data_IF_736649680696
#
_entry.id   IF_736649680696
#
_cell.length_a   1.000
_cell.length_b   1.000
_cell.length_c   1.000
_cell.angle_alpha   90.00
_cell.angle_beta   90.00
_cell.angle_gamma   90.00
#
_symmetry.space_group_name_H-M   'P 1'
#
loop_
_entity.id
_entity.type
_entity.pdbx_description
1 polymer ?
#
# COMPACT_ATOMS: atom_id res chain seq x y z
N UNK A 1 -4.73 -20.31 -0.36
CA UNK A 1 -4.38 -19.54 -0.88
C UNK A 1 -3.51 -19.45 -1.76
N UNK A 2 -2.80 -20.40 -2.83
CA UNK A 2 -1.62 -19.93 -3.54
C UNK A 2 -1.96 -18.89 -4.24
N UNK A 3 -1.46 -17.68 -4.24
CA UNK A 3 -1.31 -16.11 -5.11
C UNK A 3 -0.19 -16.76 -6.06
N UNK A 4 -0.42 -17.24 -7.56
CA UNK A 4 0.11 -16.99 -8.27
C UNK A 4 0.96 -15.67 -8.58
N UNK A 5 1.48 -15.12 -8.21
CA UNK A 5 2.56 -13.61 -8.54
C UNK A 5 2.85 -13.99 -9.78
N UNK A 6 2.21 -13.04 -10.76
CA UNK A 6 3.16 -13.17 -12.55
C UNK A 6 5.06 -12.77 -12.21
N UNK A 7 5.34 -12.98 -13.39
CA UNK A 7 6.91 -13.15 -13.32
C UNK A 7 7.43 -12.00 -13.17
N UNK A 8 8.59 -12.07 -12.15
CA UNK A 8 8.91 -10.97 -11.44
C UNK A 8 10.36 -10.73 -13.13
N UNK A 9 10.83 -11.55 -13.39
CA UNK A 9 11.94 -11.36 -14.82
C UNK A 9 10.47 -10.34 -15.90
N UNK A 10 10.42 -9.09 -15.07
CA UNK A 10 9.99 -8.14 -16.30
C UNK A 10 11.63 -7.90 -16.90
N UNK A 11 12.16 -7.84 -18.05
CA UNK A 11 13.26 -7.75 -18.73
C UNK A 11 12.57 -5.98 -19.04
N UNK A 12 13.64 -5.29 -17.97
CA UNK A 12 13.54 -2.78 -17.60
C UNK A 12 13.12 -2.90 -19.33
N UNK A 13 12.97 -3.46 -20.68
CA UNK A 13 12.98 -3.55 -21.86
C UNK A 13 11.77 -2.79 -22.53
N UNK A 14 10.44 -3.33 -22.45
CA UNK A 14 9.35 -3.23 -22.90
C UNK A 14 8.22 -3.61 -21.80
N UNK A 15 8.20 -2.83 -20.80
CA UNK A 15 6.38 -3.05 -20.00
C UNK A 15 5.20 -3.03 -21.21
N UNK A 16 5.33 -2.10 -22.31
CA UNK A 16 4.59 -2.64 -23.75
C UNK A 16 3.95 -3.75 -24.11
N UNK A 17 4.90 -4.71 -23.77
CA UNK A 17 5.31 -6.12 -24.38
C UNK A 17 4.50 -7.41 -23.82
N UNK A 18 4.15 -6.90 -22.27
CA UNK A 18 3.80 -7.97 -21.20
C UNK A 18 2.62 -8.93 -22.04
N UNK A 19 3.44 -9.92 -22.93
CA UNK A 19 2.72 -10.99 -23.71
C UNK A 19 1.72 -12.08 -22.66
N UNK A 20 0.47 -11.98 -23.07
CA UNK A 20 -0.32 -12.87 -22.39
C UNK A 20 -0.18 -14.35 -22.36
N UNK A 21 0.76 -14.72 -22.43
CA UNK A 21 1.36 -16.02 -22.51
C UNK A 21 1.81 -16.05 -21.43
N UNK A 22 1.99 -16.85 -20.47
CA UNK A 22 2.45 -17.32 -19.27
C UNK A 22 3.83 -17.68 -19.92
N UNK A 23 5.06 -16.98 -19.52
CA UNK A 23 6.56 -17.32 -19.40
C UNK A 23 6.44 -19.02 -19.17
N UNK A 24 7.86 -19.25 -19.69
CA UNK A 24 8.29 -20.93 -19.54
C UNK A 24 8.70 -20.75 -17.73
N UNK A 25 8.46 -21.93 -17.62
CA UNK A 25 8.31 -22.37 -15.81
C UNK A 25 9.46 -21.79 -15.09
N UNK A 26 10.38 -21.56 -16.04
CA UNK A 26 12.40 -21.29 -15.35
C UNK A 26 12.27 -19.89 -15.43
N UNK A 27 11.73 -18.78 -16.37
CA UNK A 27 11.55 -17.54 -15.96
C UNK A 27 10.19 -17.34 -15.30
N UNK A 28 9.79 -17.99 -14.37
CA UNK A 28 8.56 -17.08 -13.34
C UNK A 28 9.01 -17.35 -12.07
N UNK A 29 9.01 -16.07 -11.25
CA UNK A 29 9.28 -15.92 -10.27
C UNK A 29 7.69 -15.92 -9.24
N UNK A 30 7.46 -17.02 -8.67
CA UNK A 30 6.15 -17.49 -8.17
C UNK A 30 6.13 -17.94 -6.46
N UNK A 31 5.40 -17.85 -6.16
CA UNK A 31 5.21 -18.11 -4.69
C UNK A 31 4.30 -18.27 -4.00
N UNK A 32 3.94 -19.16 -3.30
CA UNK A 32 2.88 -19.11 -2.06
C UNK A 32 3.03 -19.24 -0.76
N UNK A 33 2.71 -18.71 0.29
CA UNK A 33 2.42 -19.30 1.74
C UNK A 33 1.29 -20.25 2.08
N UNK A 34 1.88 -21.28 2.75
CA UNK A 34 0.69 -22.40 3.61
C UNK A 34 0.53 -21.28 4.70
N UNK A 35 -0.84 -22.11 5.06
CA UNK A 35 -1.28 -21.53 5.77
C UNK A 35 -0.53 -21.78 7.20
N UNK A 36 -0.11 -22.83 7.31
CA UNK A 36 1.04 -22.60 9.05
C UNK A 36 1.63 -21.72 8.57
N UNK A 37 2.37 -21.12 7.79
CA UNK A 37 3.65 -20.17 7.66
C UNK A 37 3.18 -19.05 7.52
N UNK A 38 1.66 -18.27 6.98
CA UNK A 38 1.38 -17.30 7.62
C UNK A 38 1.03 -17.48 9.40
N UNK A 39 0.44 -18.74 9.63
CA UNK A 39 -0.09 -18.62 11.45
C UNK A 39 1.63 -18.24 12.04
N UNK A 40 2.70 -18.39 11.94
CA UNK A 40 3.83 -18.74 12.11
C UNK A 40 4.31 -17.03 12.26
N UNK A 41 4.07 -16.62 11.05
CA UNK A 41 4.31 -14.93 10.35
C UNK A 41 3.22 -14.48 11.52
N UNK A 42 2.04 -14.36 11.47
CA UNK A 42 1.32 -13.62 12.54
C UNK A 42 1.74 -13.84 14.30
N UNK A 43 2.43 -15.30 14.50
CA UNK A 43 2.67 -15.57 15.64
C UNK A 43 3.72 -14.27 16.01
N UNK A 44 5.10 -14.42 15.26
CA UNK A 44 5.78 -13.69 15.60
C UNK A 44 5.88 -12.27 15.19
N UNK A 45 4.89 -12.19 14.29
CA UNK A 45 4.45 -10.59 14.63
C UNK A 45 3.92 -10.05 15.96
N UNK A 46 3.09 -10.67 16.51
CA UNK A 46 2.46 -10.67 17.88
C UNK A 46 3.11 -10.01 18.92
N UNK A 47 4.64 -11.15 18.52
CA UNK A 47 5.34 -11.02 19.93
C UNK A 47 6.00 -9.45 19.64
N UNK A 48 6.14 -9.32 18.65
CA UNK A 48 6.77 -7.86 18.46
C UNK A 48 5.72 -6.56 18.13
N UNK A 49 4.13 -6.92 18.55
CA UNK A 49 3.74 -6.29 18.87
C UNK A 49 3.11 -5.57 17.22
N UNK A 50 3.58 -6.32 16.04
CA UNK A 50 3.10 -5.53 15.10
C UNK A 50 1.84 -6.43 14.63
N UNK A 51 0.59 -5.44 13.85
CA UNK A 51 -0.37 -6.09 13.46
C UNK A 51 -0.03 -6.37 11.36
N UNK A 52 -0.61 -7.42 11.41
CA UNK A 52 -0.50 -7.84 9.87
C UNK A 52 -1.85 -7.94 9.41
N UNK A 53 -2.14 -6.39 8.72
CA UNK A 53 -3.15 -6.39 7.66
C UNK A 53 -3.10 -6.85 6.62
N UNK A 54 -4.31 -8.46 6.08
CA UNK A 54 -4.33 -9.00 4.70
C UNK A 54 -4.72 -7.83 3.79
N UNK A 55 -4.69 -7.34 2.49
CA UNK A 55 -4.84 -6.87 1.56
C UNK A 55 -5.78 -7.90 0.20
N UNK A 56 -6.10 -7.73 0.12
CA UNK A 56 -6.89 -7.83 -1.23
C UNK A 56 -7.33 -7.53 -2.35
N UNK A 57 -6.36 -6.87 -2.98
CA UNK A 57 -7.37 -5.63 -3.96
C UNK A 57 -7.98 -5.88 -4.87
N UNK A 58 -9.49 -4.80 -4.79
CA UNK A 58 -10.53 -5.16 -5.71
C UNK A 58 -11.16 -3.37 -5.48
N UNK A 59 -11.79 -3.46 -6.53
CA UNK A 59 -11.95 -4.13 -7.76
C UNK A 59 -11.20 -3.76 -9.01
N UNK A 60 -10.43 -2.56 -8.62
CA UNK A 60 -9.10 -2.83 -9.46
C UNK A 60 -7.68 -3.51 -9.39
N UNK A 61 -6.62 -3.42 -10.23
CA UNK A 61 -5.34 -4.45 -9.38
C UNK A 61 -5.53 -6.02 -9.67
N UNK A 62 -6.68 -6.30 -9.79
CA UNK A 62 -7.38 -7.82 -10.16
C UNK A 62 -6.66 -8.65 -11.10
N UNK A 63 -5.98 -8.43 -11.83
CA UNK A 63 -5.26 -8.91 -12.90
C UNK A 63 -4.80 -10.40 -12.62
N UNK A 64 -4.00 -10.24 -11.54
CA UNK A 64 -3.33 -11.86 -10.92
C UNK A 64 -5.16 -12.88 -10.41
N UNK A 65 -6.04 -12.08 -9.86
CA UNK A 65 -7.44 -13.09 -9.58
C UNK A 65 -8.11 -13.14 -10.82
N UNK A 66 -8.41 -12.66 -11.72
CA UNK A 66 -8.65 -12.74 -13.02
C UNK A 66 -7.98 -13.81 -13.41
N UNK A 67 -6.91 -13.69 -13.54
CA UNK A 67 -5.92 -15.17 -14.62
C UNK A 67 -6.03 -16.17 -13.69
N UNK A 68 -5.67 -16.02 -11.97
CA UNK A 68 -5.87 -17.88 -11.26
C UNK A 68 -7.52 -18.34 -11.51
N UNK A 69 -8.18 -17.45 -11.75
CA UNK A 69 -9.70 -17.79 -11.34
C UNK A 69 -10.37 -17.13 -12.70
N UNK A 70 -10.33 -17.58 -13.74
CA UNK A 70 -11.20 -16.70 -14.64
C UNK A 70 -12.54 -17.04 -14.96
N UNK A 71 -12.73 -18.48 -14.60
CA UNK A 71 -14.55 -18.80 -14.59
C UNK A 71 -14.89 -18.10 -13.50
N UNK A 72 -15.04 -17.59 -12.57
CA UNK A 72 -14.97 -16.46 -11.59
C UNK A 72 -15.40 -14.59 -12.00
N UNK A 73 -13.81 -14.49 -12.52
CA UNK A 73 -13.38 -13.42 -12.35
C UNK A 73 -12.96 -12.54 -13.56
N UNK A 74 -13.69 -13.27 -14.66
CA UNK A 74 -13.40 -12.97 -16.22
C UNK A 74 -14.48 -12.46 -16.74
N UNK A 75 -15.00 -11.14 -16.92
CA UNK A 75 -16.39 -11.11 -17.79
C UNK A 75 -15.67 -11.27 -19.59
N UNK A 76 -16.62 -11.84 -20.19
CA UNK A 76 -16.16 -12.07 -21.95
C UNK A 76 -16.21 -10.92 -22.52
N UNK A 77 -15.55 -9.82 -22.64
CA UNK A 77 -16.05 -8.35 -23.81
C UNK A 77 -16.04 -7.47 -23.16
N UNK A 78 -15.79 -7.30 -22.04
CA UNK A 78 -14.99 -6.20 -21.10
C UNK A 78 -13.64 -6.13 -21.56
N UNK A 79 -12.65 -5.00 -21.89
CA UNK A 79 -12.01 -4.39 -22.40
C UNK A 79 -11.28 -3.57 -21.89
N UNK A 80 -11.61 -3.41 -20.34
CA UNK A 80 -10.79 -2.44 -19.97
C UNK A 80 -9.45 -2.35 -19.68
N UNK A 81 -8.85 -1.43 -19.31
CA UNK A 81 -7.37 -1.34 -19.66
C UNK A 81 -6.82 -0.54 -18.22
N UNK A 82 -5.88 -0.66 -17.62
CA UNK A 82 -5.14 -0.12 -17.05
C UNK A 82 -3.37 -0.16 -17.56
N UNK A 83 -3.14 1.38 -17.72
CA UNK A 83 -1.55 1.84 -17.96
C UNK A 83 -1.53 0.57 -19.00
N UNK A 84 -1.86 0.09 -20.10
CA UNK A 84 -1.62 -0.43 -21.39
C UNK A 84 -1.79 -2.18 -21.12
N UNK A 85 -1.95 -2.78 -20.25
CA UNK A 85 -2.44 -3.93 -19.30
C UNK A 85 -3.54 -4.82 -19.63
N UNK A 86 -4.25 -5.28 -20.64
CA UNK A 86 -5.52 -5.83 -20.94
C UNK A 86 -6.17 -5.84 -19.28
N UNK A 87 -7.58 -5.87 -19.32
CA UNK A 87 -8.55 -5.95 -18.24
C UNK A 87 -8.05 -6.18 -16.65
N UNK A 88 -7.83 -5.66 -15.97
CA UNK A 88 -7.11 -5.81 -14.69
C UNK A 88 -8.11 -5.46 -13.60
N UNK A 89 -10.01 -5.32 -13.79
CA UNK A 89 -10.94 -4.99 -12.84
C UNK A 89 -11.87 -6.21 -12.57
N UNK A 90 -12.29 -7.00 -11.72
CA UNK A 90 -13.52 -7.73 -11.39
C UNK A 90 -14.65 -7.46 -12.33
N UNK A 91 -15.28 -8.71 -12.39
CA UNK A 91 -16.91 -8.04 -13.03
C UNK A 91 -17.92 -7.15 -11.88
N UNK A 92 -17.92 -6.23 -11.45
CA UNK A 92 -18.22 -5.74 -10.41
C UNK A 92 -19.96 -5.42 -10.66
N UNK A 93 -20.97 -5.29 -12.24
CA UNK A 93 -22.07 -5.53 -12.28
C UNK A 93 -22.67 -6.84 -12.23
N UNK A 94 -21.50 -7.76 -12.11
CA UNK A 94 -22.30 -9.64 -11.99
C UNK A 94 -22.45 -9.58 -10.57
N UNK A 95 -21.85 -8.81 -9.50
CA UNK A 95 -21.49 -9.29 -7.88
C UNK A 95 -23.17 -8.97 -7.45
N UNK A 96 -23.23 -10.34 -6.97
CA UNK A 96 -24.81 -10.68 -6.91
C UNK A 96 -25.95 -11.00 -7.48
N UNK A 97 -25.91 -10.55 -9.41
CA UNK A 97 -26.41 -11.23 -10.21
C UNK A 97 -26.84 -12.64 -10.43
N UNK A 98 -28.15 -13.03 -11.22
CA UNK A 98 -28.12 -14.17 -11.27
C UNK A 98 -27.56 -15.22 -12.61
N UNK A 99 -27.09 -14.12 -13.11
CA UNK A 99 -26.14 -14.89 -14.18
C UNK A 99 -25.07 -16.06 -13.29
N UNK A 100 -24.96 -17.15 -14.38
CA UNK A 100 -24.06 -18.39 -14.00
C UNK A 100 -22.70 -17.69 -13.54
N UNK A 101 -21.96 -16.06 -14.17
CA UNK A 101 -20.69 -15.57 -13.84
C UNK A 101 -20.98 -14.74 -12.54
N UNK A 102 -22.51 -14.59 -12.23
CA UNK A 102 -22.65 -13.73 -11.20
C UNK A 102 -22.58 -14.36 -9.69
N UNK A 103 -22.98 -15.48 -9.81
CA UNK A 103 -23.84 -16.41 -8.85
C UNK A 103 -22.00 -17.08 -8.24
N UNK A 104 -21.31 -17.45 -9.36
CA UNK A 104 -19.93 -18.10 -9.40
C UNK A 104 -19.08 -16.84 -8.65
N UNK A 105 -18.82 -15.70 -9.10
CA UNK A 105 -18.30 -14.57 -9.31
C UNK A 105 -18.69 -14.27 -7.74
N UNK A 106 -19.99 -14.44 -6.84
CA UNK A 106 -20.33 -13.85 -5.92
C UNK A 106 -20.09 -14.61 -4.52
N UNK A 107 -19.74 -16.16 -5.08
CA UNK A 107 -19.50 -16.95 -4.24
C UNK A 107 -18.31 -17.27 -4.00
N UNK A 108 -17.50 -16.78 -4.91
CA UNK A 108 -16.03 -17.20 -4.49
C UNK A 108 -15.10 -15.56 -4.08
N UNK A 109 -15.54 -14.87 -4.69
CA UNK A 109 -15.29 -13.56 -4.06
C UNK A 109 -15.23 -13.56 -2.15
N UNK A 110 -17.00 -13.87 -1.93
CA UNK A 110 -17.22 -13.97 -0.50
C UNK A 110 -16.48 -15.12 0.34
N UNK A 111 -16.01 -15.94 -0.18
CA UNK A 111 -15.19 -17.15 0.12
C UNK A 111 -13.87 -16.68 0.53
N UNK A 112 -13.07 -16.06 -0.70
CA UNK A 112 -11.89 -15.18 -0.42
C UNK A 112 -11.76 -14.41 0.46
N UNK A 113 -12.29 -13.19 0.75
CA UNK A 113 -12.41 -12.46 1.60
C UNK A 113 -12.51 -12.80 2.56
N UNK A 114 -13.25 -13.45 2.90
CA UNK A 114 -13.72 -14.16 4.55
C UNK A 114 -12.93 -14.91 5.08
N UNK A 115 -12.37 -16.02 4.04
CA UNK A 115 -11.00 -16.97 4.02
C UNK A 115 -10.13 -16.13 5.07
N UNK A 116 -9.62 -15.03 3.74
CA UNK A 116 -8.27 -14.29 4.04
C UNK A 116 -8.55 -13.63 6.05
N UNK A 117 -10.01 -13.00 5.89
CA UNK A 117 -9.67 -11.94 7.24
C UNK A 117 -9.87 -12.93 7.97
N UNK A 118 -10.29 -14.47 8.19
CA UNK A 118 -10.16 -15.27 9.08
C UNK A 118 -8.98 -16.20 9.34
N UNK A 119 -8.05 -16.21 8.70
CA UNK A 119 -6.43 -16.18 8.41
C UNK A 119 -6.01 -15.80 9.51
N UNK A 120 -6.10 -14.32 9.13
CA UNK A 120 -5.42 -12.98 9.87
C UNK A 120 -6.32 -12.37 11.53
N UNK A 121 -7.28 -13.16 11.64
CA UNK A 121 -8.26 -13.02 12.66
C UNK A 121 -7.55 -13.10 14.15
N UNK A 122 -6.07 -13.96 13.97
CA UNK A 122 -6.09 -14.41 15.97
C UNK A 122 -4.48 -13.45 16.13
N UNK A 123 -4.94 -12.23 15.42
CA UNK A 123 -4.01 -10.74 16.30
C UNK A 123 -3.97 -10.73 17.77
N UNK A 124 -3.33 -10.22 18.52
CA UNK A 124 -3.65 -9.93 20.16
C UNK A 124 -2.83 -8.46 19.99
N UNK A 125 -2.48 -8.24 19.00
CA UNK A 125 -1.25 -6.45 19.44
C UNK A 125 -2.70 -5.78 19.64
N UNK A 126 -1.98 -4.49 20.29
CA UNK A 126 -2.49 -3.38 21.05
C UNK A 126 -3.64 -2.85 19.87
N UNK A 127 -3.30 -2.65 18.71
CA UNK A 127 -4.23 -1.71 17.93
C UNK A 127 -4.81 -2.79 16.82
N UNK A 128 -4.47 -4.17 16.77
CA UNK A 128 -5.54 -5.01 15.96
C UNK A 128 -6.85 -4.73 15.89
N UNK A 129 -7.32 -4.44 14.62
CA UNK A 129 -8.87 -4.46 14.46
C UNK A 129 -9.46 -5.67 14.22
N UNK A 130 -10.04 -6.13 14.96
CA UNK A 130 -10.56 -7.40 14.91
C UNK A 130 -11.78 -7.28 13.61
N UNK A 131 -11.05 -8.57 12.45
CA UNK A 131 -11.98 -8.71 11.27
C UNK A 131 -11.19 -8.24 10.31
N UNK A 132 -10.18 -6.98 10.08
CA UNK A 132 -10.00 -6.25 9.44
C UNK A 132 -9.54 -7.24 8.29
N UNK A 133 -9.77 -6.47 7.14
CA UNK A 133 -9.58 -6.62 5.35
C UNK A 133 -9.22 -5.38 4.82
N UNK A 134 -8.20 -5.24 4.02
CA UNK A 134 -7.70 -4.52 2.89
C UNK A 134 -8.51 -4.78 1.88
N UNK A 135 -9.36 -3.77 1.02
CA UNK A 135 -9.59 -4.69 -0.10
C UNK A 135 -8.64 -3.46 -1.23
N UNK A 136 -8.30 -2.43 -0.87
CA UNK A 136 -7.36 -1.97 -1.53
C UNK A 136 -8.48 -0.98 -2.02
N UNK A 137 -8.63 -1.02 -3.14
CA UNK A 137 -9.62 0.23 -3.99
C UNK A 137 -9.46 1.07 -4.73
N UNK A 138 -8.25 1.18 -4.93
CA UNK A 138 -7.40 2.16 -5.66
C UNK A 138 -7.59 1.81 -7.26
N UNK A 139 -7.22 3.17 -7.75
CA UNK A 139 -7.17 3.03 -9.39
C UNK A 139 -7.89 3.07 -10.30
N UNK A 140 -9.26 2.77 -10.20
CA UNK A 140 -10.43 1.99 -11.08
C UNK A 140 -10.35 3.65 -11.73
N UNK A 141 -10.25 3.12 -13.03
CA UNK A 141 -9.88 4.28 -13.97
C UNK A 141 -11.39 4.85 -14.77
N UNK A 142 -11.60 5.55 -15.39
CA UNK A 142 -12.88 6.32 -16.21
C UNK A 142 -12.93 5.79 -17.24
N UNK A 143 -13.98 5.19 -17.50
CA UNK A 143 -14.17 3.99 -18.92
C UNK A 143 -13.96 2.37 -18.29
N UNK A 144 -13.57 1.91 -17.06
CA UNK A 144 -13.81 0.70 -17.04
C UNK A 144 -15.04 0.25 -16.59
N UNK A 145 -15.27 -0.77 -17.20
CA UNK A 145 -16.51 -1.67 -17.43
C UNK A 145 -17.39 -0.73 -18.28
N UNK A 146 -16.74 -0.12 -19.33
CA UNK A 146 -18.25 0.93 -19.92
C UNK A 146 -18.34 0.08 -20.94
N UNK A 147 -17.63 -0.91 -21.74
CA UNK A 147 -17.53 -2.02 -22.92
C UNK A 147 -18.70 -3.75 -21.73
N UNK A 148 -18.02 -4.19 -20.28
CA UNK A 148 -18.78 -5.05 -20.16
C UNK A 148 -20.12 -5.00 -19.98
N UNK A 149 -20.33 -6.40 -20.83
CA UNK A 149 -21.80 -6.64 -21.03
C UNK A 149 -22.84 -6.39 -19.56
N UNK A 150 -22.23 -6.97 -18.51
CA UNK A 150 -23.41 -7.09 -17.49
C UNK A 150 -23.31 -5.56 -16.88
N UNK A 151 -22.80 -4.96 -17.69
CA UNK A 151 -22.67 -3.31 -16.66
C UNK A 151 -23.49 -2.61 -17.77
N UNK A 152 -23.83 -3.12 -18.93
CA UNK A 152 -25.11 -2.22 -20.31
C UNK A 152 -26.82 -2.19 -19.44
N UNK A 153 -26.86 -2.72 -18.31
CA UNK A 153 -28.42 -3.01 -17.88
C UNK A 153 -28.74 -2.10 -16.69
N UNK A 154 -29.94 -1.53 -16.28
CA UNK A 154 -29.90 -1.00 -15.30
C UNK A 154 -29.92 -1.60 -13.93
N UNK A 155 -29.26 -1.02 -12.76
CA UNK A 155 -28.73 0.47 -12.67
C UNK A 155 -27.54 0.57 -13.19
N UNK A 156 -26.78 -0.42 -13.68
CA UNK A 156 -25.68 0.32 -13.99
C UNK A 156 -25.14 0.80 -14.88
N UNK A 157 -26.15 0.81 -16.44
CA UNK A 157 -25.89 1.77 -17.45
C UNK A 157 -26.01 3.16 -17.46
N UNK A 158 -26.33 3.65 -16.15
CA UNK A 158 -26.58 4.86 -16.11
C UNK A 158 -25.32 5.48 -14.97
N UNK A 159 -24.40 4.60 -14.40
CA UNK A 159 -23.65 4.86 -13.57
C UNK A 159 -21.94 5.10 -14.24
N UNK A 160 -21.12 6.27 -14.16
CA UNK A 160 -19.60 6.51 -14.20
C UNK A 160 -18.42 4.78 -13.51
N UNK A 161 -17.76 4.96 -13.79
CA UNK A 161 -16.91 3.87 -13.57
C UNK A 161 -16.77 3.89 -11.93
N UNK A 162 -16.38 5.37 -11.46
CA UNK A 162 -16.55 5.48 -9.54
C UNK A 162 -17.70 5.09 -9.37
N UNK A 163 -18.86 5.35 -9.87
CA UNK A 163 -19.95 5.13 -9.04
C UNK A 163 -20.64 3.69 -9.32
N UNK A 164 -19.94 2.71 -10.09
CA UNK A 164 -20.21 1.89 -10.17
C UNK A 164 -18.90 0.80 -9.24
N UNK A 165 -18.16 1.21 -8.89
CA UNK A 165 -17.15 1.20 -7.67
C UNK A 165 -17.92 1.24 -6.38
N UNK A 166 -18.14 2.35 -5.65
CA UNK A 166 -18.73 2.84 -4.73
C UNK A 166 -20.59 1.83 -4.50
N UNK A 167 -21.11 2.20 -5.66
CA UNK A 167 -22.14 0.91 -5.27
C UNK A 167 -21.98 -0.83 -5.50
N UNK A 168 -20.60 -0.76 -6.13
CA UNK A 168 -20.45 -2.26 -5.70
C UNK A 168 -19.80 -2.76 -4.30
N UNK A 169 -18.68 -1.64 -3.43
CA UNK A 169 -18.00 -1.85 -2.46
C UNK A 169 -19.49 -1.71 -1.03
N UNK A 170 -20.25 -0.43 -1.55
CA UNK A 170 -21.42 -0.79 -0.63
C UNK A 170 -22.36 -1.87 -0.59
N UNK A 171 -22.85 -2.51 -1.94
CA UNK A 171 -22.98 -3.55 -1.72
C UNK A 171 -22.38 -4.72 -1.31
N UNK A 172 -21.33 -5.09 -1.47
CA UNK A 172 -20.41 -5.96 -0.81
C UNK A 172 -20.30 -5.78 0.65
N UNK A 173 -20.15 -4.62 0.94
CA UNK A 173 -19.86 -4.16 2.30
C UNK A 173 -21.09 -4.66 3.33
N UNK A 174 -22.29 -4.81 2.94
CA UNK A 174 -23.81 -5.25 3.26
C UNK A 174 -23.88 -6.47 2.98
N UNK A 175 -22.90 -7.38 2.20
CA UNK A 175 -23.09 -8.88 2.04
C UNK A 175 -22.61 -9.64 2.97
N UNK A 176 -23.64 -10.80 3.53
CA UNK A 176 -23.43 -11.43 4.56
C UNK A 176 -22.47 -12.90 3.69
N UNK A 177 -21.58 -13.18 4.46
CA UNK A 177 -20.74 -12.52 6.07
C UNK A 177 -19.67 -11.68 5.76
N UNK A 178 -19.46 -11.10 4.46
CA UNK A 178 -18.72 -10.10 4.47
C UNK A 178 -19.15 -8.21 5.55
N UNK A 179 -20.35 -8.39 5.60
CA UNK A 179 -20.92 -7.41 6.89
C UNK A 179 -20.30 -7.57 8.49
N UNK A 180 -19.82 -8.95 8.47
CA UNK A 180 -18.97 -8.84 9.76
C UNK A 180 -17.47 -8.46 9.60
N UNK A 181 -16.71 -8.45 8.40
CA UNK A 181 -15.51 -7.56 8.45
C UNK A 181 -15.41 -6.14 8.37
N UNK A 182 -14.24 -5.67 8.65
CA UNK A 182 -14.05 -4.38 8.87
C UNK A 182 -13.19 -3.69 7.82
N UNK A 183 -13.82 -3.65 6.59
CA UNK A 183 -13.37 -3.25 5.37
C UNK A 183 -12.18 -2.07 5.35
N UNK A 184 -10.79 -1.93 5.25
CA UNK A 184 -10.12 -0.74 4.65
C UNK A 184 -9.56 -0.84 3.35
N UNK A 185 -9.02 0.19 3.35
CA UNK A 185 -8.62 0.52 1.69
C UNK A 185 -7.81 1.77 1.87
N UNK A 186 -7.53 2.30 0.40
CA UNK A 186 -6.70 3.09 -0.18
C UNK A 186 -8.42 4.27 -0.06
N UNK A 187 -8.18 5.81 -0.11
CA UNK A 187 -8.86 7.08 0.12
C UNK A 187 -10.06 6.91 -0.93
N UNK A 188 -10.02 6.44 -2.17
CA UNK A 188 -10.81 5.98 -2.91
C UNK A 188 -11.99 5.06 -2.66
N UNK A 189 -11.90 4.37 -2.11
CA UNK A 189 -13.05 3.85 -1.94
C UNK A 189 -14.23 4.12 -0.81
N UNK A 190 -13.80 5.38 -0.24
CA UNK A 190 -14.56 6.21 0.17
C UNK A 190 -15.35 7.21 -0.66
N UNK A 191 -13.92 8.27 -1.23
CA UNK A 191 -13.73 9.57 -1.67
C UNK A 191 -13.91 9.37 -3.01
N UNK A 192 -14.87 10.44 -3.75
CA UNK A 192 -14.97 11.13 -5.00
C UNK A 192 -13.79 11.49 -5.74
N UNK A 193 -13.85 11.55 -7.09
CA UNK A 193 -12.88 12.29 -7.54
C UNK A 193 -12.28 13.48 -7.24
N UNK A 194 -13.32 14.19 -6.61
CA UNK A 194 -13.27 15.78 -6.17
C UNK A 194 -12.85 15.69 -4.96
N UNK A 195 -12.62 14.45 -3.93
CA UNK A 195 -12.17 14.85 -2.89
C UNK A 195 -13.12 14.45 -2.08
N UNK A 196 -14.53 14.77 -2.17
CA UNK A 196 -15.97 14.48 -1.28
C UNK A 196 -16.02 13.42 -0.76
N UNK A 197 -16.64 12.86 0.18
CA UNK A 197 -16.85 11.77 1.06
C UNK A 197 -18.27 11.53 0.04
N UNK A 198 -18.28 9.96 -0.61
CA UNK A 198 -19.40 9.80 -1.48
C UNK A 198 -20.83 9.13 -0.12
N UNK A 199 -22.02 10.82 -0.13
CA UNK A 199 -22.55 10.30 0.74
C UNK A 199 -24.22 9.35 0.32
N UNK A 200 -23.64 8.61 -0.81
CA UNK A 200 -24.81 8.01 -1.31
C UNK A 200 -24.50 6.82 -1.23
N UNK A 201 -23.10 6.11 -1.42
CA UNK A 201 -22.48 5.04 -1.65
C UNK A 201 -21.07 4.98 -0.99
N UNK A 202 -21.19 5.24 0.26
CA UNK A 202 -19.84 4.79 0.89
C UNK A 202 -20.04 4.23 2.10
N UNK A 203 -18.96 3.17 2.59
CA UNK A 203 -18.46 2.46 3.98
C UNK A 203 -18.47 3.39 4.76
N UNK A 204 -19.45 3.33 5.73
CA UNK A 204 -19.74 4.61 7.01
C UNK A 204 -18.09 4.59 8.04
N UNK A 205 -18.06 5.31 8.72
CA UNK A 205 -16.40 5.34 9.55
C UNK A 205 -16.63 4.16 10.50
N UNK A 206 -17.96 3.67 11.06
CA UNK A 206 -18.63 3.03 12.37
C UNK A 206 -17.94 1.33 11.71
N UNK A 207 -18.19 1.15 10.68
CA UNK A 207 -18.03 0.18 9.57
C UNK A 207 -16.65 0.06 9.08
N UNK A 208 -15.71 0.94 8.95
CA UNK A 208 -14.59 0.70 8.22
C UNK A 208 -13.30 0.33 9.44
N UNK A 209 -12.22 -0.01 8.91
CA UNK A 209 -11.40 -0.17 9.40
C UNK A 209 -9.68 0.75 9.68
N UNK A 210 -8.70 0.98 8.70
CA UNK A 210 -8.26 1.85 8.08
C UNK A 210 -8.35 2.54 6.47
N UNK A 211 -8.44 3.60 6.72
CA UNK A 211 -8.11 4.29 5.31
C UNK A 211 -6.87 4.81 5.19
N UNK A 212 -6.11 4.52 4.16
CA UNK A 212 -4.76 4.72 3.48
C UNK A 212 -5.06 6.25 3.04
N UNK A 213 -4.89 7.29 3.04
CA UNK A 213 -4.39 8.73 1.82
C UNK A 213 -2.98 8.64 1.23
N UNK A 214 -2.95 8.19 0.14
CA UNK A 214 -1.70 8.34 -0.83
C UNK A 214 -1.60 9.37 -2.19
N UNK A 215 -0.85 9.75 -1.97
CA UNK A 215 -0.32 10.65 -3.35
C UNK A 215 0.22 11.64 -3.04
N UNK A 216 0.67 12.83 -3.81
CA UNK A 216 1.53 13.78 -3.75
C UNK A 216 1.03 14.49 -2.15
N UNK A 217 2.06 15.39 -1.29
CA UNK A 217 1.50 15.97 -0.17
C UNK A 217 0.58 17.06 -0.55
N UNK A 218 0.32 17.85 -1.43
CA UNK A 218 -1.07 18.38 -1.57
C UNK A 218 -1.95 18.01 -2.16
N UNK A 219 -2.20 16.74 -2.26
CA UNK A 219 -3.13 16.06 -2.05
C UNK A 219 -3.82 15.01 -1.35
N UNK A 220 -2.35 14.95 -0.43
CA UNK A 220 -3.06 13.79 0.78
C UNK A 220 -3.59 14.50 2.01
N UNK A 221 -3.03 15.86 1.95
CA UNK A 221 -3.70 17.30 3.03
C UNK A 221 -4.67 17.02 2.81
N UNK A 222 -5.18 17.39 2.28
CA UNK A 222 -6.81 17.76 1.72
C UNK A 222 -7.80 16.87 1.65
N UNK A 223 -7.21 15.57 1.51
CA UNK A 223 -8.25 14.44 1.20
C UNK A 223 -8.19 13.64 2.73
N UNK A 224 -7.01 13.92 3.57
CA UNK A 224 -6.80 13.45 4.90
C UNK A 224 -7.77 14.14 5.47
N UNK A 225 -7.41 15.28 5.47
CA UNK A 225 -8.19 16.12 6.20
C UNK A 225 -10.36 16.32 6.50
N UNK A 226 -10.51 15.86 5.07
CA UNK A 226 -11.72 15.88 4.73
C UNK A 226 -12.27 14.08 5.50
N UNK A 227 -11.49 13.31 5.32
CA UNK A 227 -11.59 11.85 5.76
C UNK A 227 -11.69 12.46 7.47
N UNK A 228 -10.48 12.61 8.01
CA UNK A 228 -10.91 13.00 9.58
C UNK A 228 -11.69 13.54 10.21
N UNK A 229 -12.18 14.54 9.45
CA UNK A 229 -13.31 15.80 9.60
C UNK A 229 -14.56 14.87 9.52
N UNK A 230 -14.51 13.75 8.93
CA UNK A 230 -16.12 12.81 9.18
C UNK A 230 -16.08 11.61 9.79
N UNK A 231 -15.01 11.54 10.41
CA UNK A 231 -14.90 10.35 11.68
C UNK A 231 -14.27 8.73 11.03
N UNK A 232 -13.72 9.11 9.94
CA UNK A 232 -12.73 7.87 9.45
C UNK A 232 -10.83 8.23 10.20
N UNK A 233 -11.01 6.89 10.09
CA UNK A 233 -9.32 6.47 10.95
C UNK A 233 -8.74 6.57 9.95
N UNK A 234 -7.90 7.53 9.86
CA UNK A 234 -6.45 7.86 8.73
C UNK A 234 -5.16 7.46 8.93
N UNK A 235 -4.96 7.17 7.89
CA UNK A 235 -3.08 6.57 7.66
C UNK A 235 -2.99 7.46 7.12
N UNK A 236 -1.36 8.72 6.87
CA UNK A 236 -0.90 8.99 5.77
C UNK A 236 -0.15 8.35 4.82
N UNK A 237 0.22 8.64 3.56
CA UNK A 237 0.87 8.39 2.97
C UNK A 237 1.26 8.93 1.98
N UNK A 238 2.69 9.91 2.35
CA UNK A 238 3.19 10.41 1.09
C UNK A 238 3.81 10.02 0.50
N UNK A 239 3.23 9.78 -1.12
CA UNK A 239 4.50 9.24 -2.27
C UNK A 239 5.39 9.87 -2.14
N UNK A 240 5.99 11.31 -1.84
CA UNK A 240 7.35 12.14 -2.15
C UNK A 240 8.11 12.46 -0.84
N UNK A 241 7.43 11.29 0.09
CA UNK A 241 8.44 11.51 1.22
C UNK A 241 8.60 9.56 1.48
N UNK A 242 7.38 8.87 1.11
CA UNK A 242 7.38 7.60 2.02
C UNK A 242 7.31 6.21 0.71
N UNK A 243 7.23 6.58 -0.23
CA UNK A 243 7.50 5.96 -1.22
C UNK A 243 9.04 5.38 -1.45
N UNK A 244 9.32 4.11 -1.02
CA UNK A 244 10.43 3.49 -0.96
C UNK A 244 11.02 2.70 -1.80
N UNK A 245 10.21 2.77 -2.87
CA UNK A 245 10.50 2.08 -4.24
C UNK A 245 10.85 2.92 -5.14
N UNK A 246 10.50 4.33 -4.77
CA UNK A 246 11.42 5.24 -4.91
C UNK A 246 13.11 5.40 -5.50
N UNK A 247 13.71 6.11 -6.00
CA UNK A 247 14.89 6.08 -6.28
C UNK A 247 15.85 6.90 -5.39
N UNK A 248 16.87 6.74 -4.62
CA UNK A 248 17.62 7.12 -4.13
C UNK A 248 18.28 8.58 -4.68
N UNK A 249 18.70 8.25 -5.86
CA UNK A 249 19.48 9.13 -6.39
C UNK A 249 19.45 9.03 -8.24
N UNK A 250 19.39 10.42 -8.95
CA UNK A 250 19.17 9.96 -10.18
C UNK A 250 20.31 9.47 -10.95
N UNK A 251 20.52 8.49 -10.13
CA UNK A 251 22.04 7.41 -11.54
C UNK A 251 21.30 6.52 -12.23
N UNK A 252 21.49 6.18 -13.21
CA UNK A 252 21.21 5.41 -14.76
C UNK A 252 20.78 3.44 -13.83
N UNK A 253 21.53 3.60 -12.95
CA UNK A 253 21.82 2.34 -12.41
C UNK A 253 21.33 2.12 -11.03
N UNK A 254 20.83 2.97 -10.21
CA UNK A 254 19.75 3.27 -8.94
C UNK A 254 18.60 2.33 -8.98
N UNK A 255 18.19 1.55 -8.55
CA UNK A 255 17.04 0.60 -8.76
C UNK A 255 15.71 1.67 -8.58
N UNK A 256 14.80 1.48 -8.27
CA UNK A 256 13.18 2.18 -8.20
C UNK A 256 12.90 3.03 -8.99
N UNK A 257 11.95 3.51 -9.00
CA UNK A 257 10.79 4.17 -9.42
C UNK A 257 11.69 6.03 -9.13
N UNK A 258 10.78 6.85 -10.17
CA UNK A 258 10.83 8.36 -9.57
C UNK A 258 9.82 9.40 -9.83
N UNK A 259 7.90 8.66 -10.35
CA UNK A 259 7.47 9.39 -10.63
C UNK A 259 6.73 10.30 -9.26
N UNK A 260 6.86 9.85 -8.35
CA UNK A 260 6.34 10.17 -6.86
C UNK A 260 7.19 11.90 -6.84
N UNK A 261 8.29 12.06 -6.75
CA UNK A 261 9.21 12.67 -5.97
C UNK A 261 10.55 13.02 -6.79
N UNK A 262 11.16 14.10 -5.88
CA UNK A 262 12.16 14.10 -5.68
C UNK A 262 12.83 12.59 -4.78
N UNK A 263 13.81 12.72 -5.45
CA UNK A 263 14.88 11.93 -4.64
C UNK A 263 14.02 11.16 -3.53
N UNK A 264 14.20 10.03 -3.40
CA UNK A 264 13.72 9.83 -1.46
C UNK A 264 14.81 8.84 -0.63
N UNK A 265 15.32 9.82 -0.20
CA UNK A 265 16.11 8.95 0.63
C UNK A 265 15.88 8.90 2.09
N UNK A 266 16.21 8.95 3.35
CA UNK A 266 16.23 8.66 4.66
C UNK A 266 15.92 9.92 5.22
N UNK A 267 16.64 11.16 4.86
CA UNK A 267 16.61 12.30 5.06
C UNK A 267 14.66 12.74 4.49
N UNK A 268 14.24 12.50 3.37
CA UNK A 268 13.15 12.58 2.92
C UNK A 268 11.55 11.76 3.78
N UNK A 269 12.30 10.92 4.26
CA UNK A 269 11.42 9.62 5.00
C UNK A 269 10.93 10.49 6.36
N UNK A 270 12.10 10.83 6.74
CA UNK A 270 11.92 11.59 8.31
C UNK A 270 11.55 13.37 8.02
N UNK A 271 11.00 13.69 7.12
CA UNK A 271 10.47 15.44 6.67
C UNK A 271 9.16 15.01 6.50
N UNK A 272 8.71 14.07 6.65
CA UNK A 272 6.98 13.40 6.68
C UNK A 272 6.47 13.75 7.85
N UNK A 273 7.32 14.15 9.13
CA UNK A 273 6.90 14.63 9.82
C UNK A 273 6.22 15.92 9.95
N UNK A 274 6.53 16.80 9.57
CA UNK A 274 5.96 17.94 8.85
C UNK A 274 5.08 18.14 8.08
N UNK A 275 5.05 17.18 7.44
CA UNK A 275 3.95 17.13 6.23
C UNK A 275 2.46 16.40 6.90
N UNK A 276 2.57 15.32 8.06
CA UNK A 276 1.86 15.20 8.95
C UNK A 276 1.26 16.14 9.74
N UNK A 277 1.93 17.02 10.53
CA UNK A 277 1.72 17.64 11.71
C UNK A 277 0.93 18.94 11.02
N UNK A 278 1.22 19.53 9.70
CA UNK A 278 0.69 20.30 9.12
C UNK A 278 -0.88 20.03 8.81
N UNK A 279 -1.18 18.78 8.32
CA UNK A 279 -2.06 18.23 8.31
C UNK A 279 -3.18 17.71 9.45
N UNK A 280 -2.70 17.56 10.61
CA UNK A 280 -3.40 17.40 11.38
C UNK A 280 -3.65 18.64 12.17
N UNK A 281 -2.81 20.13 12.19
CA UNK A 281 -3.17 21.37 11.76
C UNK A 281 -4.47 22.03 11.76
N UNK A 282 -4.76 21.22 10.34
CA UNK A 282 -5.68 21.44 9.64
C UNK A 282 -7.07 21.22 9.24
N UNK A 283 -6.98 19.69 10.25
CA UNK A 283 -8.32 19.08 10.76
C UNK A 283 -8.83 19.24 12.10
N UNK A 284 -10.29 19.59 11.89
CA UNK A 284 -11.07 19.86 13.74
C UNK A 284 -10.94 18.28 14.03
N UNK A 285 -10.40 17.01 13.67
CA UNK A 285 -10.65 16.21 14.56
C UNK A 285 -9.32 15.21 14.14
N UNK A 286 -8.46 15.89 14.97
CA UNK A 286 -6.59 15.81 14.49
C UNK A 286 -6.85 14.38 14.94
N UNK A 287 -6.93 13.58 16.35
CA UNK A 287 -7.17 12.49 16.74
C UNK A 287 -7.48 11.40 15.75
N UNK A 288 -8.39 11.80 14.42
CA UNK A 288 -8.57 10.46 13.53
C UNK A 288 -7.38 10.60 12.67
N UNK A 289 -6.35 11.14 12.63
CA UNK A 289 -5.06 10.83 11.80
C UNK A 289 -4.07 10.20 13.07
N UNK A 290 -4.48 8.98 12.21
CA UNK A 290 -4.03 7.73 13.63
C UNK A 290 -2.69 7.66 13.20
N UNK A 291 -1.98 7.50 11.97
CA UNK A 291 -0.60 6.90 11.71
C UNK A 291 0.38 8.14 10.44
N UNK A 292 1.13 6.88 9.83
CA UNK A 292 2.18 7.24 8.97
C UNK A 292 2.86 6.02 8.56
N UNK A 293 2.00 5.85 6.77
CA UNK A 293 2.73 4.59 6.32
C UNK A 293 4.11 4.92 5.28
N UNK A 294 4.72 3.97 5.39
CA UNK A 294 5.90 3.98 3.81
C UNK A 294 5.81 2.78 2.83
N UNK A 295 5.32 2.46 1.68
CA UNK A 295 5.15 2.06 0.57
C UNK A 295 6.57 1.52 0.38
N UNK A 296 6.32 0.35 -0.07
CA UNK A 296 7.55 -0.69 -0.55
C UNK A 296 6.75 -1.73 -1.73
N UNK A 297 5.83 -0.70 -2.99
CA UNK A 297 6.13 -1.67 -4.40
C UNK A 297 7.08 -2.32 -4.74
N UNK A 298 6.60 -3.77 -5.35
CA UNK A 298 8.06 -4.48 -5.76
C UNK A 298 7.78 -4.66 -6.85
N UNK A 299 7.69 -4.23 -8.29
CA UNK A 299 7.61 -4.21 -9.64
C UNK A 299 8.75 -4.07 -9.99
N UNK A 300 9.71 -3.49 -9.09
CA UNK A 300 10.91 -3.33 -9.30
C UNK A 300 12.03 -3.54 -8.74
N UNK A 301 11.60 -4.51 -7.81
CA UNK A 301 12.37 -5.16 -6.79
C UNK A 301 12.19 -6.99 -6.77
N UNK A 302 13.35 -6.97 -7.37
CA UNK A 302 13.47 -9.03 -7.88
C UNK A 302 14.07 -9.60 -7.19
N UNK A 303 14.57 -9.15 -6.06
CA UNK A 303 15.11 -10.12 -4.44
C UNK A 303 15.23 -9.48 -3.50
N UNK A 304 15.01 -10.45 -2.40
CA UNK A 304 14.81 -9.89 -0.71
C UNK A 304 16.93 -9.01 -0.90
N UNK A 305 17.80 -8.96 -1.25
CA UNK A 305 18.53 -7.88 -1.21
C UNK A 305 18.23 -6.58 -1.70
N UNK A 306 17.64 -6.74 -3.08
CA UNK A 306 17.30 -5.23 -3.04
C UNK A 306 16.01 -4.76 -2.24
N UNK A 307 14.95 -5.56 -1.86
CA UNK A 307 14.35 -5.15 -1.10
C UNK A 307 14.87 -4.11 0.08
N UNK A 308 16.07 -5.02 0.73
CA UNK A 308 16.63 -5.05 1.67
C UNK A 308 17.21 -3.10 1.95
N UNK A 309 17.85 -3.01 0.73
CA UNK A 309 18.57 -2.36 0.17
C UNK A 309 17.56 -0.60 -0.27
N UNK A 310 16.46 -1.05 -0.64
CA UNK A 310 15.19 -0.05 -0.96
C UNK A 310 14.53 0.60 0.53
N UNK A 311 14.28 -0.60 1.17
CA UNK A 311 13.40 -0.53 2.63
C UNK A 311 14.47 0.48 4.04
N UNK A 312 15.89 0.10 3.37
CA UNK A 312 16.58 0.45 4.57
C UNK A 312 17.90 1.56 4.18
N UNK A 313 18.23 2.58 4.48
CA UNK A 313 17.42 3.31 5.62
C UNK A 313 16.36 3.99 5.57
N UNK A 314 15.78 4.41 4.81
CA UNK A 314 14.64 4.95 4.39
C UNK A 314 13.13 4.85 5.91
N UNK A 315 13.08 3.73 6.00
CA UNK A 315 12.34 2.65 6.73
C UNK A 315 13.02 3.36 8.53
N UNK A 316 14.40 3.60 8.76
CA UNK A 316 14.58 4.70 9.72
C UNK A 316 13.83 5.67 10.34
N UNK A 317 14.04 6.67 8.54
CA UNK A 317 13.47 7.69 8.78
C UNK A 317 11.57 7.87 9.27
N UNK A 318 11.15 6.88 8.49
CA UNK A 318 9.32 6.91 8.93
C UNK A 318 9.22 6.51 10.17
N UNK A 319 10.06 5.73 10.81
CA UNK A 319 10.33 5.12 12.13
C UNK A 319 10.18 6.45 13.21
N UNK A 320 11.03 6.76 13.01
CA UNK A 320 11.63 8.50 13.74
C UNK A 320 10.41 9.58 13.46
N UNK A 321 9.92 9.43 12.76
CA UNK A 321 9.09 10.41 12.21
C UNK A 321 7.44 10.07 12.91
N UNK A 322 7.57 8.86 12.75
CA UNK A 322 6.00 8.49 14.04
C UNK A 322 6.24 8.22 15.25
N UNK A 323 7.45 7.87 15.73
CA UNK A 323 7.23 7.71 17.26
C UNK A 323 7.87 9.44 18.28
N UNK A 324 8.57 10.35 17.13
CA UNK A 324 9.00 10.88 17.94
C UNK A 324 8.52 12.44 17.63
N UNK A 325 7.28 12.84 18.04
CA UNK A 325 6.14 13.87 17.12
C UNK A 325 6.93 15.38 17.50
N UNK A 326 7.43 15.52 18.51
CA UNK A 326 8.09 17.01 18.85
C UNK A 326 9.57 17.35 18.58
N UNK A 327 10.62 16.25 18.99
CA UNK A 327 11.53 16.03 19.09
C UNK A 327 12.49 16.04 17.22
N UNK A 328 11.59 15.72 16.35
CA UNK A 328 11.82 15.42 15.23
C UNK A 328 12.37 16.82 14.52
N UNK A 329 12.37 18.12 15.18
CA UNK A 329 12.57 19.27 14.40
C UNK A 329 13.33 19.92 15.21
N UNK A 330 14.23 20.52 14.47
CA UNK A 330 15.42 21.61 15.37
C UNK A 330 14.45 22.50 15.38
N UNK A 331 15.45 23.69 16.18
CA UNK A 331 15.26 24.95 16.42
C UNK A 331 14.64 25.82 15.15
N UNK A 332 14.51 25.32 14.00
CA UNK A 332 14.00 25.73 12.94
C UNK A 332 13.13 25.35 11.77
N UNK A 333 12.46 24.33 13.05
CA UNK A 333 11.20 23.50 12.39
C UNK A 333 11.88 22.53 11.33
N UNK A 334 12.75 22.17 10.98
CA UNK A 334 13.50 21.45 10.56
C UNK A 334 13.84 19.50 10.98
N UNK A 335 13.53 18.98 9.81
CA UNK A 335 13.96 17.47 11.01
C UNK A 335 15.16 17.69 11.37
N UNK A 336 15.24 16.91 12.43
CA UNK A 336 16.81 16.88 13.37
C UNK A 336 17.43 15.86 12.56
N UNK A 337 17.85 15.64 11.18
CA UNK A 337 18.52 15.03 10.30
C UNK A 337 19.79 14.45 11.04
N UNK A 338 20.24 15.54 11.82
CA UNK A 338 21.59 15.00 12.69
C UNK A 338 21.63 13.97 13.66
N UNK A 339 20.98 14.28 14.17
CA UNK A 339 20.63 13.18 15.39
C UNK A 339 20.07 12.18 14.99
N UNK A 340 19.43 11.66 14.08
CA UNK A 340 18.92 10.85 13.17
C UNK A 340 20.30 10.42 12.57
N UNK A 341 20.87 10.67 11.64
CA UNK A 341 22.02 10.39 10.79
C UNK A 341 23.13 9.80 11.81
N UNK A 342 23.05 10.61 13.12
CA UNK A 342 23.97 10.51 14.28
C UNK A 342 24.19 8.87 14.66
N UNK A 343 22.51 8.32 14.86
CA UNK A 343 22.27 6.79 15.40
C UNK A 343 22.20 6.21 14.78
N UNK A 344 22.33 6.26 13.60
CA UNK A 344 21.97 5.62 12.28
C UNK A 344 23.31 5.22 11.63
N UNK A 345 24.69 5.87 11.69
CA UNK A 345 25.52 5.68 10.75
C UNK A 345 26.72 5.62 11.86
N UNK A 346 26.98 6.56 12.68
CA UNK A 346 28.22 6.95 13.15
C UNK A 346 28.61 6.05 14.21
N UNK A 347 29.76 4.94 14.08
CA UNK A 347 30.13 4.38 14.73
C UNK A 347 30.00 3.02 14.31
N UNK A 348 31.37 1.67 15.36
CA UNK A 348 30.41 0.56 15.36
C UNK A 348 29.48 0.15 16.19
N UNK A 349 28.63 0.70 16.67
CA UNK A 349 27.35 0.40 17.43
C UNK A 349 26.43 1.56 16.87
N UNK A 350 26.42 1.77 15.67
CA UNK A 350 25.54 2.43 14.88
C UNK A 350 24.42 1.16 14.63
N UNK A 351 23.04 2.18 14.27
CA UNK A 351 21.93 1.18 14.17
C UNK A 351 21.88 0.34 13.22
N UNK A 352 22.33 0.92 11.86
CA UNK A 352 22.93 0.04 10.21
C UNK A 352 23.73 -0.92 10.36
N UNK A 353 25.06 -0.40 11.74
CA UNK A 353 25.92 -1.60 11.88
C UNK A 353 25.27 -2.82 12.36
N UNK A 354 24.96 -2.55 13.76
CA UNK A 354 23.27 -3.53 14.50
C UNK A 354 22.44 -4.58 13.29
N UNK A 355 21.97 -3.57 12.55
CA UNK A 355 21.71 -4.20 11.64
C UNK A 355 22.01 -5.32 10.79
N UNK A 356 23.01 -4.98 10.19
CA UNK A 356 24.05 -5.53 9.58
C UNK A 356 24.76 -6.89 10.26
N UNK A 357 24.79 -6.79 11.67
CA UNK A 357 25.98 -8.00 12.29
C UNK A 357 24.66 -8.65 12.71
N UNK A 358 23.38 -8.68 13.11
CA UNK A 358 22.44 -9.27 13.65
C UNK A 358 21.47 -9.97 12.72
N UNK A 359 21.62 -9.45 11.59
CA UNK A 359 20.30 -9.82 10.65
C UNK A 359 20.85 -10.21 9.25
N UNK A 360 22.38 -9.79 9.32
CA UNK A 360 23.00 -9.44 7.89
C UNK A 360 22.47 -9.08 7.04
N UNK A 361 21.38 -7.69 7.14
CA UNK A 361 20.63 -6.79 6.49
C UNK A 361 21.76 -5.58 5.23
N UNK A 362 20.92 -6.01 4.03
CA UNK A 362 21.54 -5.13 2.80
C UNK A 362 20.79 -4.10 2.81
N UNK A 363 21.54 -3.00 3.83
CA UNK A 363 21.21 -1.58 3.60
C UNK A 363 21.77 -0.80 2.78
N UNK A 364 21.38 0.13 2.16
CA UNK A 364 22.03 1.65 1.16
C UNK A 364 23.19 1.78 2.25
N UNK A 365 24.56 2.33 1.18
CA UNK A 365 25.21 2.57 2.09
C UNK A 365 26.66 1.48 2.73
N UNK A 366 26.07 0.28 2.91
CA UNK A 366 26.94 -0.70 3.76
C UNK A 366 26.51 -2.33 2.78
N UNK A 367 27.88 -2.68 2.47
CA UNK A 367 29.67 -2.12 2.35
C UNK A 367 29.53 -1.89 0.98
N UNK A 368 28.73 -1.41 0.21
CA UNK A 368 28.90 -1.08 -1.15
C UNK A 368 29.00 -0.05 -1.88
N UNK A 369 29.87 1.21 -0.49
CA UNK A 369 30.32 2.26 -0.90
C UNK A 369 29.99 3.34 -1.25
N UNK A 370 28.79 3.96 -0.04
CA UNK A 370 28.46 5.09 -0.30
C UNK A 370 29.66 5.65 1.06
N UNK A 371 30.77 5.78 0.71
CA UNK A 371 32.01 6.30 1.37
C UNK A 371 32.03 7.42 1.57
N UNK A 372 31.45 8.29 0.55
CA UNK A 372 30.88 9.61 0.64
C UNK A 372 29.96 9.85 1.36
N UNK A 373 29.12 8.99 1.50
CA UNK A 373 27.42 9.53 2.40
C UNK A 373 28.10 9.60 4.14
N UNK A 374 28.53 8.19 4.73
CA UNK A 374 29.38 7.80 5.97
C UNK A 374 29.80 8.80 6.26
N UNK A 375 30.77 9.68 5.25
CA UNK A 375 31.73 10.68 6.37
C UNK A 375 31.27 11.56 6.46
N UNK A 376 29.84 11.86 5.59
CA UNK A 376 29.27 13.25 6.09
C UNK A 376 28.16 13.00 7.16
N UNK A 377 27.78 11.56 7.27
CA UNK A 377 27.05 11.34 8.47
C UNK A 377 27.52 11.96 9.80
N UNK A 378 28.93 11.02 9.50
CA UNK A 378 29.89 11.21 10.75
C UNK A 378 30.61 12.19 11.16
N UNK A 379 31.11 13.25 10.06
CA UNK A 379 31.85 14.31 10.15
C UNK A 379 30.99 15.49 11.34
N UNK A 380 29.52 15.69 10.68
CA UNK A 380 28.61 16.56 11.47
C UNK A 380 28.21 16.03 13.07
N UNK A 381 29.15 15.15 13.17
CA UNK A 381 28.88 14.33 14.63
C UNK A 381 29.61 15.11 15.68
N UNK A 382 30.74 15.65 15.32
CA UNK A 382 31.72 16.18 15.84
C UNK A 382 31.62 17.62 16.69
N UNK A 383 30.39 18.15 16.34
CA UNK A 383 29.88 19.31 16.51
C UNK A 383 28.98 19.67 17.81
N UNK A 384 28.37 18.40 18.47
CA UNK A 384 27.83 18.05 19.17
C UNK A 384 28.44 17.52 20.55
N UNK A 385 29.04 18.13 21.63
CA UNK A 385 28.95 17.19 22.77
C UNK A 385 27.78 17.02 22.95
N UNK A 386 27.89 16.13 24.28
CA UNK A 386 26.53 16.09 24.81
C UNK A 386 26.31 17.20 26.35
#
# INVERSE_FOLDING_TARGET
>A
LGLAIGPLSWPQKNLSQASDKLPDADSVYSGSYSKAQIQDLISYANLHQITIIPEIDIPGHSRALMKALPDSFHEAGDNSEYAGYGNNSIPVCEFNSDSALGQKFTADLTNILTQTAQLFNQQTTLYAVNNELSIGGDEVFKGTWDDAPSCQTAPWNKMTSLQKEHYFLDTLNNNPPINQLKLSGWHEFVLTHDGQINSKHSIKPNETGHVWVWGKSSEVQSKAVTLANNDYPVILEYADYSYFDMTYTPQLKEPGFYWASKLGDTDASLSIAIAATNTQHQSNKPDNIIGLEGALWTDVIPDYTQLQYMALPKLAGLAEASWSAESVTDIGGKPNWQSLSYRLGCGKEGFLAYLNSVYQANYRGYPNGIEQEAPMLCNTANSVNP
#
